data_IF_918981932263
#
_entry.id   IF_918981932263
#
_cell.length_a   1.000
_cell.length_b   1.000
_cell.length_c   1.000
_cell.angle_alpha   90.00
_cell.angle_beta   90.00
_cell.angle_gamma   90.00
#
_symmetry.space_group_name_H-M   'P 1'
#
loop_
_entity.id
_entity.type
_entity.pdbx_description
1 polymer ?
#
# COMPACT_ATOMS: atom_id res chain seq x y z
N UNK A 1 3.52 -10.65 47.54
CA UNK A 1 2.07 -10.05 46.47
C UNK A 1 2.17 -9.19 45.72
N UNK A 2 2.31 -7.46 45.45
CA UNK A 2 2.36 -6.55 44.42
C UNK A 2 3.86 -6.97 43.32
N UNK A 3 4.83 -7.87 43.13
CA UNK A 3 5.99 -8.05 42.99
C UNK A 3 5.60 -9.09 41.35
N UNK A 4 4.84 -10.19 41.90
CA UNK A 4 4.23 -10.99 40.77
C UNK A 4 3.21 -11.04 39.94
N UNK A 5 2.04 -9.29 40.26
CA UNK A 5 1.72 -8.73 39.12
C UNK A 5 2.50 -7.98 38.37
N UNK A 6 3.44 -7.10 38.72
CA UNK A 6 4.52 -6.70 37.55
C UNK A 6 4.98 -7.87 36.79
N UNK A 7 5.53 -9.29 37.08
CA UNK A 7 6.38 -9.91 36.52
C UNK A 7 4.79 -10.78 35.41
N UNK A 8 3.90 -10.11 35.82
CA UNK A 8 2.68 -11.12 34.71
C UNK A 8 2.77 -9.94 33.21
N UNK A 9 2.57 -9.12 33.91
CA UNK A 9 2.03 -7.75 33.22
C UNK A 9 3.38 -7.62 31.87
N UNK A 10 4.59 -7.93 31.72
CA UNK A 10 5.52 -8.45 31.66
C UNK A 10 5.52 -9.29 30.20
N UNK A 11 4.89 -10.21 31.08
CA UNK A 11 4.81 -11.51 29.83
C UNK A 11 4.07 -11.25 28.80
N UNK A 12 3.20 -10.20 28.74
CA UNK A 12 2.33 -9.59 27.68
C UNK A 12 2.76 -9.14 26.19
N UNK A 13 4.41 -9.11 26.38
CA UNK A 13 4.37 -7.93 25.05
C UNK A 13 5.76 -9.31 24.03
N UNK A 14 5.57 -10.55 24.63
CA UNK A 14 6.27 -10.72 23.79
C UNK A 14 5.60 -11.77 22.82
N UNK A 15 4.54 -11.01 22.50
CA UNK A 15 3.76 -12.01 21.28
C UNK A 15 3.66 -10.64 19.95
N UNK A 16 4.64 -10.15 19.57
CA UNK A 16 4.63 -9.41 18.88
C UNK A 16 5.52 -10.20 17.71
N UNK A 17 4.45 -10.78 17.20
CA UNK A 17 5.18 -11.38 15.69
C UNK A 17 6.11 -10.18 15.09
N UNK A 18 7.27 -9.91 14.73
CA UNK A 18 7.49 -9.34 13.56
C UNK A 18 7.48 -10.07 12.13
N UNK A 19 6.54 -9.87 11.69
CA UNK A 19 5.90 -10.49 10.26
C UNK A 19 6.71 -9.68 9.29
N UNK A 20 7.95 -10.39 8.93
CA UNK A 20 8.57 -10.41 7.76
C UNK A 20 7.60 -9.59 6.29
N UNK A 21 8.18 -8.40 5.73
CA UNK A 21 7.42 -8.45 4.28
C UNK A 21 7.21 -9.52 3.57
N UNK A 22 5.73 -10.53 3.88
CA UNK A 22 5.69 -11.36 3.06
C UNK A 22 5.53 -10.92 1.48
N UNK A 23 6.68 -11.80 0.34
CA UNK A 23 6.51 -11.35 -1.17
C UNK A 23 5.02 -11.79 -1.37
N UNK A 24 4.75 -10.89 -2.24
CA UNK A 24 3.34 -10.80 -2.91
C UNK A 24 3.65 -12.20 -3.59
N UNK A 25 3.07 -13.28 -3.46
CA UNK A 25 2.81 -14.41 -4.30
C UNK A 25 2.84 -13.93 -5.79
N UNK A 26 2.68 -15.01 -6.57
CA UNK A 26 2.49 -14.66 -8.01
C UNK A 26 0.95 -14.45 -8.38
N UNK A 27 0.12 -15.22 -7.25
CA UNK A 27 -1.30 -14.97 -7.74
C UNK A 27 -1.77 -13.66 -7.41
N UNK A 28 -1.40 -13.16 -6.24
CA UNK A 28 -1.58 -11.67 -6.22
C UNK A 28 -1.20 -10.77 -6.69
N UNK A 29 0.22 -10.65 -7.25
CA UNK A 29 0.44 -10.00 -8.50
C UNK A 29 -0.21 -10.03 -9.77
N UNK A 30 -0.85 -11.45 -10.37
CA UNK A 30 -1.39 -11.77 -11.67
C UNK A 30 -2.99 -11.06 -11.02
N UNK A 31 -3.36 -11.15 -10.18
CA UNK A 31 -4.46 -10.51 -9.39
C UNK A 31 -4.28 -8.60 -9.69
N UNK A 32 -3.54 -8.70 -9.20
CA UNK A 32 -3.19 -7.36 -8.98
C UNK A 32 -3.30 -6.32 -10.77
N UNK A 33 -2.58 -7.15 -11.04
CA UNK A 33 -2.39 -6.89 -12.50
C UNK A 33 -3.63 -6.53 -13.54
N UNK A 34 -4.67 -7.44 -13.22
CA UNK A 34 -5.92 -7.91 -14.04
C UNK A 34 -6.48 -6.93 -13.44
N UNK A 35 -6.83 -6.35 -12.04
CA UNK A 35 -7.83 -5.62 -11.48
C UNK A 35 -7.22 -3.77 -11.85
N UNK A 36 -5.56 -3.92 -12.26
CA UNK A 36 -5.32 -2.63 -12.64
C UNK A 36 -5.66 -2.52 -14.13
N UNK A 37 -5.60 -3.39 -14.81
CA UNK A 37 -6.29 -3.42 -16.26
C UNK A 37 -7.39 -3.25 -16.27
N UNK A 38 -8.65 -3.87 -15.91
CA UNK A 38 -10.02 -3.68 -15.64
C UNK A 38 -10.51 -2.03 -14.99
N UNK A 39 -9.54 -1.61 -14.04
CA UNK A 39 -9.85 -0.43 -13.54
C UNK A 39 -9.42 1.11 -13.93
N UNK A 40 -8.55 0.70 -15.30
CA UNK A 40 -8.20 1.75 -16.14
C UNK A 40 -7.20 2.67 -15.39
N UNK A 41 -6.72 1.73 -14.29
CA UNK A 41 -5.74 3.04 -13.51
C UNK A 41 -4.45 3.23 -13.96
N UNK A 42 -3.75 2.94 -15.38
CA UNK A 42 -2.49 3.99 -15.97
C UNK A 42 -3.51 5.21 -16.62
N UNK A 43 -4.88 4.84 -16.95
CA UNK A 43 -5.12 6.10 -17.72
C UNK A 43 -4.96 7.54 -16.41
N UNK A 44 -5.01 7.58 -15.53
CA UNK A 44 -4.95 8.60 -14.45
C UNK A 44 -3.59 8.43 -13.75
N UNK A 45 -3.12 7.65 -13.45
CA UNK A 45 -1.51 7.36 -13.57
C UNK A 45 -0.06 7.23 -14.10
N UNK A 46 -0.76 7.79 -15.10
CA UNK A 46 0.51 7.56 -16.40
C UNK A 46 0.48 9.10 -17.47
N UNK A 47 1.61 9.90 -17.22
CA UNK A 47 1.87 11.39 -17.55
C UNK A 47 3.12 10.63 -18.49
N UNK A 48 3.89 9.60 -18.66
CA UNK A 48 4.97 9.56 -19.55
C UNK A 48 4.65 7.93 -19.74
N UNK A 49 4.00 7.63 -20.90
CA UNK A 49 4.17 6.36 -21.45
C UNK A 49 5.27 5.15 -21.54
N UNK A 50 6.48 5.93 -21.17
CA UNK A 50 7.41 4.93 -21.18
C UNK A 50 7.86 4.86 -19.76
N UNK A 51 6.73 5.51 -18.85
CA UNK A 51 6.98 5.01 -17.44
C UNK A 51 5.88 5.39 -16.96
N UNK A 52 4.66 4.35 -17.39
CA UNK A 52 3.41 3.45 -17.03
C UNK A 52 3.24 3.55 -14.89
N UNK A 53 2.28 4.27 -14.74
CA UNK A 53 2.62 4.37 -13.39
C UNK A 53 3.21 5.17 -13.04
N UNK A 54 3.79 5.89 -13.27
CA UNK A 54 4.87 7.21 -12.45
C UNK A 54 4.27 7.93 -11.92
N UNK A 55 2.73 8.25 -11.81
CA UNK A 55 1.80 9.02 -11.99
C UNK A 55 2.33 10.95 -12.80
N UNK A 56 2.05 11.56 -12.21
CA UNK A 56 2.06 13.59 -12.54
C UNK A 56 1.35 13.60 -13.68
N UNK A 57 -0.23 12.94 -13.92
CA UNK A 57 -1.11 13.76 -14.80
C UNK A 57 -2.08 14.59 -14.36
N UNK A 58 -1.87 15.81 -14.74
CA UNK A 58 -2.64 16.99 -14.34
C UNK A 58 -3.78 16.75 -14.33
N UNK A 59 -4.84 17.04 -13.66
CA UNK A 59 -6.47 16.77 -14.20
C UNK A 59 -7.03 18.20 -13.51
N UNK A 60 -7.88 19.02 -14.75
CA UNK A 60 -7.98 19.99 -14.43
C UNK A 60 -9.79 19.92 -14.21
N UNK A 61 -10.02 20.72 -12.95
CA UNK A 61 -11.60 20.50 -12.08
C UNK A 61 -11.74 21.99 -12.26
N UNK A 62 -13.00 21.90 -12.19
CA UNK A 62 -14.21 23.36 -11.56
C UNK A 62 -13.48 23.29 -10.36
N UNK A 63 -13.32 22.81 -9.42
CA UNK A 63 -12.39 22.82 -8.03
C UNK A 63 -11.13 23.10 -7.99
N UNK A 64 -10.55 22.90 -8.54
CA UNK A 64 -8.93 22.85 -8.83
C UNK A 64 -7.85 21.87 -9.58
N UNK A 65 -7.18 21.60 -9.10
CA UNK A 65 -6.42 20.88 -10.41
C UNK A 65 -5.36 20.20 -9.32
N UNK A 66 -5.59 18.55 -9.32
CA UNK A 66 -5.61 17.43 -9.45
C UNK A 66 -4.37 17.26 -9.75
N UNK A 67 -3.52 16.74 -8.87
CA UNK A 67 -2.65 15.80 -9.79
C UNK A 67 -2.18 14.23 -9.14
N UNK A 68 -1.75 13.47 -9.91
CA UNK A 68 -1.66 11.84 -9.43
C UNK A 68 0.09 11.79 -9.06
N UNK A 69 0.06 11.14 -7.60
CA UNK A 69 1.30 11.48 -6.70
C UNK A 69 2.16 10.84 -7.66
N UNK A 70 3.09 11.75 -7.85
CA UNK A 70 4.65 11.75 -8.02
C UNK A 70 6.31 11.31 -7.61
#
# INVERSE_FOLDING_TARGET
MKKLAFSLLALSCLGASTQAPAQPEFEQVEKGRYLAAIGDCAACHTADPQKPFAGGVVIKTPFGTLNSCA
#
